data_IF_536050371428
#
_entry.id   IF_536050371428
#
_cell.length_a   1.000
_cell.length_b   1.000
_cell.length_c   1.000
_cell.angle_alpha   90.00
_cell.angle_beta   90.00
_cell.angle_gamma   90.00
#
_symmetry.space_group_name_H-M   'P 1'
#
loop_
_entity.id
_entity.type
_entity.pdbx_description
1 polymer ?
#
# COMPACT_ATOMS: atom_id res chain seq x y z
N UNK A 1 15.95 -41.12 21.57
CA UNK A 1 15.12 -40.05 21.25
C UNK A 1 15.70 -38.90 19.97
N UNK A 2 14.69 -38.63 19.49
CA UNK A 2 15.06 -38.23 17.95
C UNK A 2 14.91 -36.69 18.29
N UNK A 3 15.86 -35.86 18.67
CA UNK A 3 15.57 -34.92 18.67
C UNK A 3 14.87 -33.73 17.35
N UNK A 4 13.40 -33.39 17.92
CA UNK A 4 12.71 -32.84 16.91
C UNK A 4 13.79 -31.34 16.30
N UNK A 5 14.07 -31.17 15.20
CA UNK A 5 14.77 -29.88 14.76
C UNK A 5 13.64 -28.70 14.64
N UNK A 6 13.88 -27.78 15.27
CA UNK A 6 13.48 -26.45 15.61
C UNK A 6 13.80 -26.10 13.95
N UNK A 7 12.48 -25.58 13.65
CA UNK A 7 12.52 -24.84 11.86
C UNK A 7 13.31 -23.56 12.26
N UNK A 8 14.09 -23.67 11.77
CA UNK A 8 14.84 -21.93 11.92
C UNK A 8 13.84 -21.38 10.39
N UNK A 9 12.90 -19.77 11.45
CA UNK A 9 11.98 -19.69 10.44
C UNK A 9 12.71 -18.46 9.78
N UNK A 10 13.11 -18.87 8.56
CA UNK A 10 13.46 -18.14 7.46
C UNK A 10 13.58 -16.76 7.49
N UNK A 11 14.26 -15.81 7.70
CA UNK A 11 13.93 -14.18 8.14
C UNK A 11 13.98 -13.90 6.43
N UNK A 12 12.75 -13.44 5.91
CA UNK A 12 12.54 -12.85 5.12
C UNK A 12 13.93 -11.76 4.61
N UNK A 13 14.21 -11.88 3.35
CA UNK A 13 15.28 -10.46 3.14
C UNK A 13 14.35 -9.61 2.93
N UNK A 14 14.23 -8.89 3.10
CA UNK A 14 13.73 -7.02 3.13
C UNK A 14 15.19 -6.40 2.62
N UNK A 15 14.57 -5.59 1.21
CA UNK A 15 15.52 -4.82 -0.10
C UNK A 15 15.28 -3.58 0.22
N UNK A 16 15.88 -2.55 0.83
CA UNK A 16 15.43 -1.01 0.99
C UNK A 16 16.03 0.05 0.44
N UNK A 17 15.22 1.09 -0.04
CA UNK A 17 15.77 2.08 -0.97
C UNK A 17 14.90 3.07 -0.61
N UNK A 18 15.81 4.22 -0.53
CA UNK A 18 15.30 5.54 -0.49
C UNK A 18 15.64 6.73 -1.48
N UNK A 19 14.48 6.63 -2.73
CA UNK A 19 14.74 7.29 -3.59
C UNK A 19 14.82 8.66 -3.95
N UNK A 20 15.59 9.43 -4.81
CA UNK A 20 16.38 11.04 -4.71
C UNK A 20 14.73 11.84 -4.26
N UNK A 21 13.74 11.49 -4.80
CA UNK A 21 12.06 12.05 -3.83
C UNK A 21 11.81 12.10 -2.51
N UNK A 22 12.81 11.17 -1.79
CA UNK A 22 12.68 10.99 -0.73
C UNK A 22 11.50 9.39 -0.41
N UNK A 23 11.17 9.44 -1.11
CA UNK A 23 10.19 7.81 -1.31
C UNK A 23 11.21 6.64 -0.49
N UNK A 24 10.60 6.08 0.25
CA UNK A 24 11.24 4.26 1.02
C UNK A 24 10.28 3.41 0.06
N UNK A 25 11.22 2.22 -0.37
CA UNK A 25 10.50 1.81 -1.27
C UNK A 25 11.23 0.25 -0.24
N UNK A 26 10.45 -0.57 0.02
CA UNK A 26 11.06 -1.93 0.75
C UNK A 26 10.01 -3.07 0.01
N UNK A 27 11.50 -3.75 -0.72
CA UNK A 27 11.13 -4.66 -1.91
C UNK A 27 11.11 -6.19 -1.24
N UNK A 28 10.28 -6.75 -1.16
CA UNK A 28 10.12 -8.54 -0.47
C UNK A 28 10.22 -9.20 -1.70
N UNK A 29 11.15 -9.75 -2.51
CA UNK A 29 11.33 -10.57 -3.10
C UNK A 29 10.69 -12.53 -2.83
N UNK A 30 9.72 -12.77 -3.42
CA UNK A 30 9.14 -14.21 -3.45
C UNK A 30 9.09 -14.92 -4.95
N UNK A 31 9.96 -15.60 -4.98
CA UNK A 31 9.89 -16.54 -6.80
C UNK A 31 9.00 -17.71 -6.26
N UNK A 32 7.83 -18.10 -5.20
CA UNK A 32 6.64 -19.37 -5.19
C UNK A 32 5.66 -18.86 -6.09
N UNK A 33 5.67 -17.76 -5.87
CA UNK A 33 4.32 -17.52 -6.94
C UNK A 33 4.13 -16.71 -8.20
N UNK A 34 4.09 -16.53 -9.45
CA UNK A 34 3.53 -15.25 -10.13
C UNK A 34 2.87 -14.10 -9.65
N UNK A 35 3.03 -13.80 -8.61
CA UNK A 35 1.65 -12.45 -7.88
C UNK A 35 2.65 -11.46 -7.84
N UNK A 36 1.87 -10.40 -7.43
CA UNK A 36 2.62 -8.87 -7.25
C UNK A 36 1.82 -8.72 -5.85
N UNK A 37 2.09 -8.25 -4.89
CA UNK A 37 1.30 -7.09 -3.98
C UNK A 37 2.04 -5.83 -4.02
N UNK A 38 1.05 -4.82 -3.91
CA UNK A 38 1.70 -3.28 -3.83
C UNK A 38 1.24 -2.74 -2.75
N UNK A 39 2.05 -2.09 -2.36
CA UNK A 39 0.94 -1.17 -0.99
C UNK A 39 1.90 0.06 -0.96
N UNK A 40 1.33 1.38 -0.73
CA UNK A 40 1.26 2.52 -0.77
C UNK A 40 1.04 3.01 0.39
N UNK A 41 2.61 3.46 1.34
CA UNK A 41 1.63 4.26 2.64
C UNK A 41 1.55 5.93 2.73
N UNK A 42 0.45 6.78 2.71
CA UNK A 42 0.93 8.04 3.24
C UNK A 42 1.14 8.32 4.58
N UNK A 43 1.85 8.80 5.23
CA UNK A 43 1.82 9.17 6.54
C UNK A 43 0.95 10.38 6.87
N UNK A 44 -0.55 10.51 6.79
CA UNK A 44 -1.40 10.94 7.15
C UNK A 44 -2.92 9.99 7.24
N UNK A 45 -3.54 10.66 8.06
CA UNK A 45 -4.55 9.81 8.92
C UNK A 45 -5.61 10.61 9.70
N UNK A 46 -6.10 9.72 10.64
CA UNK A 46 -7.10 10.88 11.69
C UNK A 46 -6.65 11.48 12.28
N UNK A 47 -5.39 11.44 13.28
CA UNK A 47 -4.85 11.92 13.96
C UNK A 47 -4.24 13.48 13.29
N UNK A 48 -3.80 13.66 12.59
CA UNK A 48 -3.32 14.65 11.29
C UNK A 48 -4.47 15.63 11.12
N UNK A 49 -5.51 15.64 11.25
CA UNK A 49 -6.86 16.20 10.70
C UNK A 49 -7.06 17.76 11.56
N UNK A 50 -6.06 18.21 12.50
CA UNK A 50 -6.46 19.29 13.12
C UNK A 50 -7.90 19.55 13.50
N UNK A 51 -7.66 20.52 14.49
CA UNK A 51 -9.44 21.31 14.93
C UNK A 51 -10.06 21.48 14.11
N UNK A 52 -9.24 22.37 13.07
CA UNK A 52 -9.88 23.14 12.33
C UNK A 52 -10.66 22.35 10.59
N UNK A 53 -10.09 21.45 10.48
CA UNK A 53 -10.49 20.76 8.79
C UNK A 53 -11.43 19.78 9.51
N UNK A 54 -12.10 19.38 10.59
CA UNK A 54 -13.27 18.42 11.01
C UNK A 54 -12.71 17.31 11.02
N UNK A 55 -13.11 16.06 11.43
CA UNK A 55 -13.02 14.98 11.74
C UNK A 55 -13.59 14.10 10.59
N UNK A 56 -12.46 13.02 10.03
CA UNK A 56 -12.73 12.52 8.29
C UNK A 56 -12.59 12.41 6.99
N UNK A 57 -11.65 13.81 7.01
CA UNK A 57 -11.25 14.00 5.78
C UNK A 57 -10.04 13.46 5.32
N UNK A 58 -9.16 12.45 6.01
CA UNK A 58 -8.65 11.52 5.85
C UNK A 58 -9.14 10.51 4.65
N UNK A 59 -10.18 10.14 5.43
CA UNK A 59 -10.90 8.93 4.73
C UNK A 59 -11.33 9.29 3.84
N UNK A 60 -12.17 10.80 3.46
CA UNK A 60 -12.88 10.97 2.20
C UNK A 60 -11.57 11.38 1.30
N UNK A 61 -10.60 11.82 1.32
CA UNK A 61 -9.61 12.05 0.44
C UNK A 61 -9.48 10.58 0.12
N UNK A 62 -9.25 9.66 0.57
CA UNK A 62 -9.17 7.93 0.56
C UNK A 62 -9.93 7.44 -0.47
N UNK A 63 -11.28 8.02 -0.45
CA UNK A 63 -12.39 7.95 -1.20
C UNK A 63 -12.03 8.26 -2.70
N UNK A 64 -11.59 9.93 -2.74
CA UNK A 64 -11.89 10.94 -3.88
C UNK A 64 -10.41 10.61 -4.56
N UNK A 65 -9.43 10.18 -3.91
CA UNK A 65 -7.67 10.03 -4.71
C UNK A 65 -8.21 8.81 -6.37
N UNK A 66 -9.50 8.47 -6.24
CA UNK A 66 -9.57 6.89 -7.40
C UNK A 66 -10.28 7.73 -8.34
N UNK A 67 -10.86 8.74 -7.63
CA UNK A 67 -11.51 9.87 -9.40
C UNK A 67 -11.30 10.06 -11.09
N UNK A 68 -9.74 9.86 -10.25
CA UNK A 68 -8.61 10.17 -11.63
C UNK A 68 -7.57 10.96 -11.58
N UNK A 69 -6.70 10.99 -12.74
CA UNK A 69 -5.24 11.87 -12.53
C UNK A 69 -5.56 13.20 -13.36
N UNK A 70 -4.75 14.20 -13.38
CA UNK A 70 -4.75 15.18 -15.17
C UNK A 70 -4.45 14.02 -15.92
N UNK A 71 -3.73 12.95 -15.95
CA UNK A 71 -3.48 11.93 -17.39
C UNK A 71 -4.31 10.86 -17.70
N UNK A 72 -5.56 10.57 -16.91
CA UNK A 72 -6.10 9.58 -16.51
C UNK A 72 -7.46 9.57 -16.00
N UNK A 73 -8.35 9.45 -16.56
CA UNK A 73 -9.99 9.39 -16.21
C UNK A 73 -9.75 8.20 -15.15
N UNK A 74 -10.97 7.97 -14.37
CA UNK A 74 -11.58 6.59 -13.52
C UNK A 74 -12.28 5.78 -14.30
N UNK A 75 -12.27 5.84 -15.39
CA UNK A 75 -12.99 4.72 -16.49
C UNK A 75 -11.63 4.07 -17.24
N UNK A 76 -10.78 5.36 -17.46
CA UNK A 76 -9.43 4.48 -17.80
C UNK A 76 -8.33 3.78 -16.66
N UNK A 77 -8.40 4.22 -15.56
CA UNK A 77 -7.89 3.38 -14.43
C UNK A 77 -8.67 2.05 -14.21
N UNK A 78 -10.49 2.31 -13.87
CA UNK A 78 -11.36 0.60 -13.79
C UNK A 78 -10.65 -0.45 -15.18
N UNK A 79 -10.47 0.21 -16.03
CA UNK A 79 -10.09 -0.56 -16.99
C UNK A 79 -8.80 -1.07 -17.01
N UNK A 80 -8.03 -0.24 -16.82
CA UNK A 80 -6.35 -1.07 -16.52
C UNK A 80 -6.69 -2.18 -15.62
N UNK A 81 -7.26 -1.77 -14.34
CA UNK A 81 -7.38 -2.72 -13.24
C UNK A 81 -8.33 -3.98 -13.87
N UNK A 82 -9.32 -4.52 -14.68
CA UNK A 82 -10.10 -4.81 -14.78
C UNK A 82 -8.87 -5.87 -15.62
N UNK A 83 -8.30 -5.06 -16.48
CA UNK A 83 -7.55 -6.08 -17.86
C UNK A 83 -6.37 -6.77 -17.02
N UNK A 84 -6.00 -6.69 -15.36
CA UNK A 84 -5.01 -7.05 -14.85
C UNK A 84 -5.67 -7.98 -14.12
N UNK A 85 -7.07 -8.39 -14.03
CA UNK A 85 -7.89 -8.94 -13.11
C UNK A 85 -7.06 -8.84 -11.65
N UNK A 86 -6.59 -7.46 -11.58
CA UNK A 86 -6.57 -6.82 -10.42
C UNK A 86 -7.03 -6.81 -9.07
N UNK A 87 -7.40 -7.19 -7.68
CA UNK A 87 -8.09 -6.63 -6.76
C UNK A 87 -7.43 -5.71 -5.93
N UNK A 88 -7.78 -4.56 -5.73
CA UNK A 88 -7.41 -3.47 -5.15
C UNK A 88 -8.35 -3.09 -3.77
N UNK A 89 -7.68 -2.10 -2.81
CA UNK A 89 -8.34 -1.72 -1.56
C UNK A 89 -7.80 -0.73 -1.17
N UNK A 90 -8.08 0.08 -0.20
CA UNK A 90 -7.47 1.26 0.41
C UNK A 90 -8.27 1.54 1.91
N UNK A 91 -7.26 1.74 2.74
CA UNK A 91 -8.21 2.08 4.31
C UNK A 91 -7.45 2.89 4.58
N UNK A 92 -8.28 4.13 5.34
CA UNK A 92 -7.74 5.10 6.19
C UNK A 92 -7.89 4.68 7.77
N UNK A 93 -6.48 4.87 8.29
CA UNK A 93 -6.20 4.85 9.65
C UNK A 93 -5.74 6.03 10.69
N UNK A 94 -5.48 5.61 11.98
CA UNK A 94 -5.50 6.97 12.67
C UNK A 94 -4.08 7.63 12.29
N UNK A 95 -3.13 6.80 12.27
CA UNK A 95 -1.79 7.37 11.48
C UNK A 95 -1.06 6.97 10.21
N UNK A 96 -2.09 6.63 9.36
CA UNK A 96 -2.14 6.26 7.53
C UNK A 96 -3.16 5.84 7.14
N UNK A 97 -2.51 6.25 5.88
CA UNK A 97 -3.83 5.91 4.83
C UNK A 97 -2.59 4.98 3.86
#
# INVERSE_FOLDING_TARGET
MRSLGGSRRSRTKVHKAILDNGLTVLLIEDRRCRLVSIQLFVRAGSIYEDKYLGTGVSHFVEHVIDDGTPTRSRADIDRLIEKMGNVSNAYTWRDHT
#
